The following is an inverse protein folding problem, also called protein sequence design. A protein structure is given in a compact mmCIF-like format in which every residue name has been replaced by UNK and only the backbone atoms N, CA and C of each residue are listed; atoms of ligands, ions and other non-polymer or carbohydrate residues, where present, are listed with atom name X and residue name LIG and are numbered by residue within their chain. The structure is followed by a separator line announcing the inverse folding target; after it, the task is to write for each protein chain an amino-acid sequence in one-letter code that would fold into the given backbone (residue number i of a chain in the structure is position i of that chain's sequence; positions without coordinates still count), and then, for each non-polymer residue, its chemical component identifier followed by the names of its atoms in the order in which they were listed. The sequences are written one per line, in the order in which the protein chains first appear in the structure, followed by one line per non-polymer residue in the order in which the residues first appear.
data_IF_637528918362
#
_entry.id   IF_637528918362
#
_cell.length_a   1.000
_cell.length_b   1.000
_cell.length_c   1.000
_cell.angle_alpha   90.00
_cell.angle_beta   90.00
_cell.angle_gamma   90.00
#
_symmetry.space_group_name_H-M   'P 1'
#
loop_
_entity.id
_entity.type
_entity.pdbx_description
1 polymer ?
#
# COMPACT_ATOMS: atom_id res chain seq x y z
N UNK A 1 -4.55 25.12 13.85
CA UNK A 1 -4.70 24.14 13.25
C UNK A 1 -5.06 22.55 13.76
N UNK A 2 -5.91 21.71 13.64
CA UNK A 2 -6.18 20.69 13.84
C UNK A 2 -5.35 19.36 13.30
N UNK A 3 -5.18 18.26 13.87
CA UNK A 3 -4.23 17.44 13.81
C UNK A 3 -5.43 16.74 12.15
N UNK A 4 -6.19 17.02 12.12
CA UNK A 4 -6.70 16.37 10.91
C UNK A 4 -6.61 17.17 9.54
N UNK A 5 -6.12 18.55 9.52
CA UNK A 5 -5.61 19.07 8.83
C UNK A 5 -4.74 19.31 8.30
N UNK A 6 -4.09 19.02 9.50
CA UNK A 6 -2.29 18.90 9.15
C UNK A 6 -1.94 17.42 8.47
N UNK A 7 -3.02 15.70 9.01
CA UNK A 7 -2.59 15.10 8.15
C UNK A 7 -2.91 15.48 6.88
N UNK A 8 -4.11 15.84 6.03
CA UNK A 8 -4.21 16.41 4.91
C UNK A 8 -3.91 17.20 4.38
N UNK A 9 -2.81 18.32 4.64
CA UNK A 9 -1.48 18.84 4.29
C UNK A 9 -0.49 18.04 3.29
N UNK A 10 0.02 17.16 4.91
CA UNK A 10 0.98 16.01 4.52
C UNK A 10 0.55 14.70 3.63
N UNK A 11 -0.87 14.60 3.73
CA UNK A 11 -1.24 13.61 2.49
C UNK A 11 -0.94 14.45 0.98
N UNK A 12 -1.76 15.60 1.13
CA UNK A 12 -1.35 16.19 -0.12
C UNK A 12 0.00 16.87 -0.96
N UNK A 13 0.85 17.38 0.44
CA UNK A 13 2.22 16.83 -0.45
C UNK A 13 2.92 15.92 -0.71
N UNK A 14 2.48 14.88 -0.01
CA UNK A 14 3.50 13.55 -0.61
C UNK A 14 1.96 12.89 -1.65
N UNK A 15 1.07 13.13 -2.11
CA UNK A 15 0.21 12.41 -3.34
C UNK A 15 -0.20 10.90 -2.90
N UNK A 16 -0.42 11.21 -1.21
CA UNK A 16 -0.91 10.04 -0.73
C UNK A 16 -0.20 9.13 -0.47
N UNK A 17 1.27 8.92 -0.95
CA UNK A 17 1.94 7.90 -1.12
C UNK A 17 2.77 7.97 0.53
N UNK A 18 2.95 6.69 0.90
CA UNK A 18 3.69 6.76 2.50
C UNK A 18 4.87 6.74 2.30
N UNK A 19 5.43 7.37 3.33
CA UNK A 19 6.75 7.86 3.57
C UNK A 19 7.79 6.76 3.44
N UNK A 20 7.32 5.71 3.88
CA UNK A 20 8.18 4.51 4.06
C UNK A 20 8.28 3.03 2.99
N UNK A 21 7.24 3.21 2.83
CA UNK A 21 6.87 2.14 1.65
C UNK A 21 6.26 2.67 -0.04
N UNK A 22 5.84 4.17 0.45
CA UNK A 22 5.83 4.56 -0.89
C UNK A 22 3.91 3.91 -1.83
N UNK A 23 3.63 2.95 -0.79
CA UNK A 23 2.03 2.71 -1.15
C UNK A 23 1.29 4.01 -1.01
N UNK A 24 -0.05 3.48 -1.75
CA UNK A 24 -1.00 4.53 -1.30
C UNK A 24 -1.80 4.14 -0.23
N UNK A 25 -2.22 5.55 0.21
CA UNK A 25 -2.86 5.66 1.79
C UNK A 25 -4.34 6.52 1.41
N UNK A 26 -5.05 6.42 2.66
CA UNK A 26 -6.47 7.42 2.63
C UNK A 26 -6.72 7.63 4.09
N UNK A 27 -7.73 8.80 3.91
CA UNK A 27 -7.73 9.35 5.31
C UNK A 27 -9.62 9.09 5.63
N UNK A 28 -10.06 8.93 6.46
CA UNK A 28 -11.17 7.90 6.47
C UNK A 28 -12.38 9.41 6.25
N UNK A 29 -11.87 10.77 6.92
CA UNK A 29 -12.78 11.86 6.49
C UNK A 29 -12.57 12.22 5.55
N UNK A 30 -12.04 12.31 4.78
CA UNK A 30 -11.95 12.78 3.45
C UNK A 30 -12.37 11.53 1.89
N UNK A 31 -11.94 10.58 2.31
CA UNK A 31 -12.92 9.34 1.53
C UNK A 31 -12.95 8.03 2.65
N UNK A 32 -14.57 7.75 1.67
CA UNK A 32 -15.21 6.87 2.30
C UNK A 32 -14.71 5.67 1.99
N UNK A 33 -14.57 4.61 3.30
CA UNK A 33 -13.94 3.05 2.92
C UNK A 33 -14.22 2.70 1.81
N UNK A 34 -15.47 2.53 1.15
CA UNK A 34 -16.05 1.96 0.06
C UNK A 34 -15.27 2.66 -1.28
N UNK A 35 -15.31 4.28 -1.08
CA UNK A 35 -14.23 4.71 -1.91
C UNK A 35 -12.98 3.93 -1.86
N UNK A 36 -12.39 4.02 -1.06
CA UNK A 36 -10.95 3.43 -0.73
C UNK A 36 -10.84 1.80 -0.88
N UNK A 37 -11.91 1.22 -0.84
CA UNK A 37 -11.84 -0.47 -1.04
C UNK A 37 -11.93 -0.36 -2.72
N UNK A 38 -12.75 0.24 -3.19
CA UNK A 38 -12.62 0.66 -5.00
C UNK A 38 -11.37 0.84 -5.35
N UNK A 39 -10.63 1.85 -4.96
CA UNK A 39 -9.47 2.34 -5.21
C UNK A 39 -8.10 1.65 -5.09
N UNK A 40 -8.09 1.15 -4.00
CA UNK A 40 -7.15 0.27 -3.71
C UNK A 40 -7.18 -1.11 -4.21
N UNK A 41 -8.49 -1.77 -4.87
CA UNK A 41 -8.71 -2.54 -5.54
C UNK A 41 -8.54 -3.98 -3.85
N UNK A 42 -9.43 -3.65 -3.28
CA UNK A 42 -9.42 -4.38 -1.46
C UNK A 42 -11.32 -5.44 -1.80
N UNK A 43 -11.11 -6.15 -2.27
CA UNK A 43 -12.33 -7.49 -2.01
C UNK A 43 -12.88 -7.22 -0.91
N UNK A 44 -14.34 -6.96 -1.21
CA UNK A 44 -15.45 -6.58 0.14
C UNK A 44 -15.86 -8.40 0.04
N UNK A 45 -16.53 -8.16 1.44
CA UNK A 45 -16.79 -9.85 2.39
C UNK A 45 -15.89 -10.79 2.26
N UNK A 46 -14.76 -10.41 1.95
CA UNK A 46 -13.15 -11.57 2.45
C UNK A 46 -12.62 -11.43 3.69
N UNK A 47 -12.80 -12.28 4.57
CA UNK A 47 -11.93 -12.38 4.91
C UNK A 47 -10.64 -11.90 5.84
N UNK A 48 -10.65 -10.92 6.32
CA UNK A 48 -8.97 -9.71 6.59
C UNK A 48 -9.32 -8.85 5.79
N UNK A 49 -10.36 -8.40 5.13
CA UNK A 49 -10.65 -7.09 4.13
C UNK A 49 -10.41 -5.62 5.00
N UNK A 50 -10.89 -6.10 6.26
CA UNK A 50 -11.41 -4.98 6.88
C UNK A 50 -10.17 -4.37 7.47
N UNK A 51 -9.09 -5.82 8.10
CA UNK A 51 -7.93 -5.33 8.52
C UNK A 51 -6.90 -4.82 7.18
N UNK A 52 -6.94 -5.13 6.17
CA UNK A 52 -6.59 -4.84 5.24
C UNK A 52 -6.44 -3.32 4.65
N UNK A 53 -7.69 -2.97 4.41
CA UNK A 53 -8.04 -1.45 4.43
C UNK A 53 -7.43 -0.61 5.58
N UNK A 54 -7.58 -1.39 6.98
CA UNK A 54 -6.90 -0.55 7.92
C UNK A 54 -5.37 0.07 7.82
N UNK A 55 -4.43 -0.93 7.27
CA UNK A 55 -3.39 -0.89 7.33
C UNK A 55 -3.27 0.25 6.07
N UNK A 56 -3.90 0.48 5.04
CA UNK A 56 -3.88 2.02 4.36
C UNK A 56 -4.32 2.91 4.95
N UNK A 57 -4.54 3.17 6.00
CA UNK A 57 -5.00 4.18 6.80
C UNK A 57 -3.81 5.39 6.83
N UNK A 58 -3.82 6.50 6.11
CA UNK A 58 -2.67 7.57 6.72
C UNK A 58 -2.53 8.06 7.98
N UNK A 59 -1.80 8.28 8.30
CA UNK A 59 -1.03 8.73 9.72
C UNK A 59 0.18 9.66 9.98
N UNK A 60 0.11 10.47 10.60
CA UNK A 60 1.42 10.84 10.95
C UNK A 60 2.67 10.04 11.66
N UNK A 61 3.40 9.89 11.43
CA UNK A 61 4.64 9.51 11.98
C UNK A 61 5.47 10.68 13.13
N UNK A 62 5.35 10.28 14.27
CA UNK A 62 5.59 11.36 15.34
C UNK A 62 7.45 11.80 14.94
N UNK A 63 8.37 10.96 14.34
CA UNK A 63 9.58 11.56 14.45
C UNK A 63 10.09 11.79 13.23
N UNK A 64 9.55 11.27 12.10
CA UNK A 64 9.77 12.71 11.01
C UNK A 64 8.78 13.26 10.53
N UNK A 65 7.42 13.63 11.46
CA UNK A 65 6.80 14.39 10.97
C UNK A 65 5.87 14.17 9.37
N UNK A 66 6.23 12.74 8.80
CA UNK A 66 5.65 12.42 7.41
C UNK A 66 4.25 12.06 7.87
N UNK A 67 3.55 11.46 6.54
CA UNK A 67 2.38 10.86 6.29
C UNK A 67 2.49 9.55 6.17
N UNK A 68 2.48 8.45 6.96
CA UNK A 68 2.84 7.17 6.89
C UNK A 68 1.29 6.18 6.70
N UNK A 69 1.36 5.42 6.03
CA UNK A 69 0.33 4.32 6.53
C UNK A 69 0.40 3.32 7.72
N UNK A 70 -0.58 3.02 8.40
CA UNK A 70 -0.51 2.70 9.71
C UNK A 70 0.01 1.61 9.67
N UNK A 71 0.07 0.74 8.78
CA UNK A 71 1.28 -0.56 8.77
C UNK A 71 2.39 -0.24 9.10
N UNK A 72 3.35 0.24 7.91
CA UNK A 72 4.32 0.93 8.23
C UNK A 72 4.69 1.99 9.63
N UNK A 73 3.61 2.69 10.14
CA UNK A 73 3.75 3.19 11.01
C UNK A 73 3.93 2.94 12.55
N UNK A 74 3.46 1.73 12.63
CA UNK A 74 3.06 0.87 13.89
C UNK A 74 4.30 -0.34 13.52
N UNK A 75 5.14 -0.50 12.77
CA UNK A 75 6.44 -1.64 12.40
C UNK A 75 7.44 -1.48 12.55
N UNK A 76 7.53 0.16 12.96
CA UNK A 76 9.07 1.20 13.35
C UNK A 76 9.97 -0.11 14.20
N UNK A 77 9.37 -0.47 15.76
CA UNK A 77 10.09 -1.29 16.29
C UNK A 77 11.91 -0.53 17.31
N UNK A 78 11.69 1.14 16.95
CA UNK A 78 12.48 2.12 17.64
C UNK A 78 13.45 2.29 16.55
N UNK A 79 13.69 1.05 15.53
CA UNK A 79 14.64 1.77 13.98
C UNK A 79 14.78 3.11 14.23
N UNK A 80 15.40 3.42 13.69
CA UNK A 80 16.01 4.99 12.82
C UNK A 80 14.63 5.20 11.67
N UNK A 81 14.45 6.38 11.32
CA UNK A 81 13.19 6.95 10.09
C UNK A 81 14.16 5.77 8.98
N UNK A 82 15.84 6.10 8.61
CA UNK A 82 16.20 5.72 7.51
C UNK A 82 16.15 4.17 7.55
N UNK A 83 16.81 4.11 8.43
CA UNK A 83 16.94 2.50 8.73
C UNK A 83 15.67 1.54 8.62
N UNK A 84 14.26 2.13 9.33
CA UNK A 84 13.05 1.58 9.01
C UNK A 84 12.44 1.94 7.31
N UNK A 85 12.58 2.90 6.68
CA UNK A 85 12.66 3.01 5.50
C UNK A 85 13.45 1.99 4.87
N UNK A 86 14.56 1.34 4.46
CA UNK A 86 15.63 0.99 4.27
C UNK A 86 14.73 -0.61 4.14
N UNK A 87 14.57 -0.69 5.41
CA UNK A 87 13.88 -2.68 6.02
C UNK A 87 12.90 -2.46 5.09
N UNK A 88 11.55 -1.47 5.35
CA UNK A 88 10.59 -1.51 4.80
C UNK A 88 10.59 -1.61 2.90
N UNK A 89 11.19 -1.54 2.39
CA UNK A 89 11.79 -1.23 0.79
C UNK A 89 12.32 -2.84 0.88
N UNK A 90 12.77 -3.14 0.85
CA UNK A 90 13.53 -4.39 1.05
C UNK A 90 12.56 -5.48 1.59
N UNK A 91 10.90 -4.89 1.82
CA UNK A 91 10.26 -6.10 2.08
C UNK A 91 8.98 -5.23 1.31
N UNK A 92 8.97 -4.60 0.29
CA UNK A 92 7.92 -4.03 -0.66
C UNK A 92 8.90 -4.32 -2.28
N UNK A 93 10.44 -4.26 -2.31
CA UNK A 93 10.80 -5.41 -3.59
C UNK A 93 10.73 -6.74 -3.59
N UNK A 94 10.69 -7.58 -2.40
CA UNK A 94 10.10 -8.92 -1.98
C UNK A 94 8.94 -9.03 -1.88
N UNK A 95 7.90 -8.42 -2.17
CA UNK A 95 5.93 -8.41 -2.62
C UNK A 95 5.44 -8.65 -1.11
N UNK A 96 6.52 -8.96 -0.44
CA UNK A 96 5.65 -9.33 1.14
C UNK A 96 4.62 -7.63 2.11
N UNK A 97 4.76 -6.59 1.39
CA UNK A 97 4.40 -5.33 2.11
C UNK A 97 2.76 -5.77 1.73
N UNK A 98 2.20 -5.60 2.84
CA UNK A 98 0.66 -5.64 2.97
C UNK A 98 0.20 -4.40 1.74
N UNK A 99 0.36 -3.18 2.44
CA UNK A 99 -0.16 -2.09 1.47
C UNK A 99 0.42 -1.43 -0.05
N UNK A 100 1.80 -1.78 -0.22
CA UNK A 100 2.38 -1.77 -1.26
C UNK A 100 2.79 -3.17 -2.51
N UNK A 101 1.35 -3.57 -3.26
CA UNK A 101 1.12 -4.76 -3.80
C UNK A 101 0.46 -4.41 -5.13
N UNK A 102 1.07 -3.21 -5.58
CA UNK A 102 0.64 -2.94 -6.72
C UNK A 102 1.57 -2.72 -7.97
N UNK A 103 1.94 -3.88 -8.82
CA UNK A 103 2.85 -3.16 -9.73
C UNK A 103 2.26 -2.27 -10.98
N UNK A 104 2.78 -1.44 -11.25
CA UNK A 104 2.55 -0.44 -12.85
C UNK A 104 2.57 -1.15 -13.94
N UNK A 105 1.45 -1.56 -14.58
CA UNK A 105 1.08 -1.89 -15.58
C UNK A 105 0.53 -1.06 -16.64
N UNK A 106 1.69 -1.21 -17.68
CA UNK A 106 1.12 -0.05 -19.02
C UNK A 106 0.65 -1.12 -19.74
N UNK A 107 -1.17 -1.06 -19.78
CA UNK A 107 -1.38 -1.39 -21.16
C UNK A 107 -2.60 -0.92 -22.08
N UNK A 108 -2.45 -0.83 -22.98
CA UNK A 108 -3.80 0.16 -24.40
C UNK A 108 -3.49 1.28 -24.01
N UNK A 109 -2.05 1.96 -23.67
CA UNK A 109 -1.74 3.35 -23.68
C UNK A 109 -2.29 4.27 -22.41
N UNK A 110 -2.89 3.11 -21.46
CA UNK A 110 -2.86 4.05 -20.24
C UNK A 110 -1.95 3.15 -18.93
N UNK A 111 -2.07 4.39 -18.34
CA UNK A 111 -1.47 3.87 -16.74
C UNK A 111 -2.13 3.34 -15.93
N UNK A 112 -2.14 1.52 -15.70
CA UNK A 112 -2.87 1.26 -14.62
C UNK A 112 -2.25 0.48 -13.73
N UNK A 113 -3.14 0.45 -12.40
CA UNK A 113 -2.04 -0.60 -11.27
C UNK A 113 -2.77 -1.86 -11.31
N UNK A 114 -2.07 -2.77 -11.15
CA UNK A 114 -2.73 -4.36 -11.01
C UNK A 114 -2.22 -4.97 -9.70
N UNK A 115 -2.82 -5.56 -9.16
CA UNK A 115 -2.26 -6.21 -8.06
C UNK A 115 -1.35 -7.33 -8.17
N UNK A 116 -0.59 -8.45 -8.05
CA UNK A 116 0.11 -9.43 -8.93
C UNK A 116 -0.47 -10.69 -8.89
N UNK A 117 -0.92 -10.90 -9.35
CA UNK A 117 -1.96 -12.35 -9.62
C UNK A 117 -0.92 -12.97 -9.73
N UNK A 118 -0.24 -13.99 -8.53
CA UNK A 118 0.39 -15.38 -8.93
C UNK A 118 0.10 -16.14 -10.03
N UNK A 119 0.31 -15.83 -11.01
CA UNK A 119 0.09 -16.83 -12.22
C UNK A 119 -0.06 -18.14 -11.33
N UNK A 120 -1.37 -19.09 -11.71
CA UNK A 120 -0.78 -20.31 -11.14
C UNK A 120 0.55 -20.84 -11.80
N UNK A 121 1.69 -21.58 -11.12
CA UNK A 121 2.44 -22.80 -12.00
C UNK A 121 1.66 -23.45 -13.29
N UNK A 122 2.39 -22.76 -14.65
CA UNK A 122 2.24 -23.43 -16.03
C UNK A 122 2.35 -24.69 -15.42
N UNK A 123 0.98 -25.34 -16.28
CA UNK A 123 1.38 -26.93 -15.87
C UNK A 123 1.83 -27.02 -17.17
N UNK A 124 2.82 -27.66 -17.18
CA UNK A 124 4.07 -28.51 -18.32
C UNK A 124 2.78 -29.05 -19.14
N UNK A 125 2.55 -28.46 -20.52
CA UNK A 125 1.80 -29.46 -21.07
C UNK A 125 2.85 -30.15 -21.57
N UNK A 126 2.99 -31.61 -21.63
CA UNK A 126 4.00 -32.33 -21.64
C UNK A 126 3.61 -32.73 -23.20
N UNK A 127 4.21 -32.13 -24.13
CA UNK A 127 4.00 -33.08 -25.36
C UNK A 127 4.98 -34.06 -25.46
N UNK A 128 3.91 -35.17 -25.96
CA UNK A 128 4.39 -36.24 -26.11
C UNK A 128 3.25 -36.41 -27.45
N UNK A 129 4.09 -36.62 -28.18
CA UNK A 129 4.01 -37.56 -29.67
C UNK A 129 5.39 -37.61 -30.45
N UNK A 130 5.40 -39.22 -30.56
CA UNK A 130 5.59 -39.54 -32.06
C UNK A 130 4.34 -40.29 -32.47
#
# INVERSE_FOLDING_TARGET
MDRNDKLYGLWREQRGACFYCDGPTFIPDRESKDSARRRLQIAVGVAGAGKHLNQHVATIDSATKAMACKFCNCSREGKSPTAHRRSIQSIVAADQHPVNRLIEAYADGRLSWSRIDLAEPARSASSVSP
#
